data_IF_620788852572
#
_entry.id   IF_620788852572
#
_cell.length_a   1.000
_cell.length_b   1.000
_cell.length_c   1.000
_cell.angle_alpha   90.00
_cell.angle_beta   90.00
_cell.angle_gamma   90.00
#
_symmetry.space_group_name_H-M   'P 1'
#
loop_
_entity.id
_entity.type
_entity.pdbx_description
1 polymer ?
#
# COMPACT_ATOMS: atom_id res chain seq x y z
N UNK A 1 -22.53 20.22 -20.65
CA UNK A 1 -22.05 20.41 -19.70
C UNK A 1 -20.91 19.50 -19.38
N UNK A 2 -19.80 19.49 -20.04
CA UNK A 2 -18.73 18.69 -19.81
C UNK A 2 -17.87 19.53 -19.02
N UNK A 3 -17.59 18.94 -17.62
CA UNK A 3 -16.74 19.40 -17.09
C UNK A 3 -15.31 18.95 -17.64
N UNK A 4 -14.35 19.64 -17.95
CA UNK A 4 -13.07 19.90 -18.04
C UNK A 4 -12.25 19.12 -16.79
N UNK A 5 -11.72 17.87 -16.78
CA UNK A 5 -11.12 18.23 -15.65
C UNK A 5 -9.74 17.91 -15.66
N UNK A 6 -9.25 19.40 -15.34
CA UNK A 6 -7.86 19.49 -15.36
C UNK A 6 -7.55 19.44 -14.50
N UNK A 7 -5.45 18.52 -14.91
CA UNK A 7 -4.50 17.73 -13.62
C UNK A 7 -5.05 18.96 -12.30
N UNK A 8 -5.19 19.98 -12.14
CA UNK A 8 -5.43 20.96 -11.21
C UNK A 8 -6.79 20.36 -10.34
N UNK A 9 -7.29 19.74 -10.78
CA UNK A 9 -8.79 19.15 -10.42
C UNK A 9 -8.86 18.00 -9.50
N UNK A 10 -7.98 17.51 -10.42
CA UNK A 10 -8.00 15.98 -9.63
C UNK A 10 -6.99 16.15 -8.50
N UNK A 11 -6.03 16.87 -8.29
CA UNK A 11 -4.88 17.13 -7.08
C UNK A 11 -5.81 17.37 -6.09
N UNK A 12 -6.54 18.31 -6.23
CA UNK A 12 -7.75 19.25 -5.21
C UNK A 12 -8.28 17.98 -4.67
N UNK A 13 -9.07 17.16 -5.29
CA UNK A 13 -9.75 15.82 -5.32
C UNK A 13 -8.91 15.27 -4.35
N UNK A 14 -7.94 14.93 -4.30
CA UNK A 14 -7.37 13.86 -4.07
C UNK A 14 -6.48 14.34 -3.04
N UNK A 15 -6.53 15.71 -2.49
CA UNK A 15 -6.30 16.36 -1.29
C UNK A 15 -7.15 16.38 0.04
N UNK A 16 -8.35 16.75 -0.85
CA UNK A 16 -9.63 17.03 0.17
C UNK A 16 -10.15 15.04 0.64
N UNK A 17 -10.25 14.06 -0.27
CA UNK A 17 -10.45 13.17 0.17
C UNK A 17 -9.31 12.53 1.19
N UNK A 18 -8.22 12.74 1.28
CA UNK A 18 -7.20 12.93 2.36
C UNK A 18 -7.80 13.03 3.40
N UNK A 19 -7.92 14.47 3.49
CA UNK A 19 -8.03 15.56 4.84
C UNK A 19 -9.38 14.97 5.42
N UNK A 20 -10.38 14.38 4.84
CA UNK A 20 -11.54 13.74 5.03
C UNK A 20 -11.52 12.43 5.98
N UNK A 21 -10.52 11.83 4.91
CA UNK A 21 -9.79 10.25 5.72
C UNK A 21 -9.07 10.77 7.20
N UNK A 22 -8.16 11.95 6.96
CA UNK A 22 -7.54 12.04 8.24
C UNK A 22 -8.63 11.91 9.42
N UNK A 23 -9.74 12.85 9.33
CA UNK A 23 -10.61 13.51 10.30
C UNK A 23 -11.78 11.49 10.88
N UNK A 24 -12.06 11.05 9.67
CA UNK A 24 -13.18 9.95 9.81
C UNK A 24 -12.10 8.88 8.59
N UNK A 25 -12.20 8.14 9.41
CA UNK A 25 -11.15 7.10 8.59
C UNK A 25 -12.21 6.17 7.53
N UNK A 26 -13.95 6.37 7.63
CA UNK A 26 -14.79 5.46 7.10
C UNK A 26 -14.75 6.37 5.53
N UNK A 27 -14.23 7.50 5.40
CA UNK A 27 -14.29 8.13 4.28
C UNK A 27 -12.84 8.09 3.16
N UNK A 28 -12.14 6.68 3.77
CA UNK A 28 -11.15 6.20 3.27
C UNK A 28 -11.21 5.60 2.10
N UNK A 29 -12.81 5.30 1.53
CA UNK A 29 -13.18 4.12 0.42
C UNK A 29 -12.65 4.36 -0.93
N UNK A 30 -12.80 5.79 -0.97
CA UNK A 30 -12.23 6.24 -1.92
C UNK A 30 -11.31 6.68 -2.76
N UNK A 31 -10.40 6.66 -2.26
CA UNK A 31 -8.66 6.48 -1.88
C UNK A 31 -8.52 5.19 -2.16
N UNK A 32 -9.25 3.87 -1.49
CA UNK A 32 -8.99 2.73 -1.78
C UNK A 32 -9.61 2.19 -2.91
N UNK A 33 -10.85 2.60 -3.70
CA UNK A 33 -11.30 2.52 -4.58
C UNK A 33 -10.56 2.65 -6.00
N UNK A 34 -9.35 4.14 -5.57
CA UNK A 34 -8.88 4.32 -7.10
C UNK A 34 -7.35 3.73 -7.15
N UNK A 35 -6.81 3.44 -6.13
CA UNK A 35 -5.56 2.67 -5.67
C UNK A 35 -5.60 1.34 -5.84
N UNK A 36 -6.65 0.48 -4.84
CA UNK A 36 -6.42 -0.72 -4.97
C UNK A 36 -5.60 -1.40 -6.32
N UNK A 37 -6.40 -1.57 -7.32
CA UNK A 37 -6.09 -2.14 -8.49
C UNK A 37 -4.83 -1.94 -8.66
N UNK A 38 -4.14 -0.56 -8.72
CA UNK A 38 -2.70 -0.27 -9.19
C UNK A 38 -1.80 -1.01 -8.23
N UNK A 39 -2.19 -0.74 -6.86
CA UNK A 39 -0.90 -1.55 -6.16
C UNK A 39 -1.36 -2.70 -6.02
N UNK A 40 -2.54 -3.63 -6.44
CA UNK A 40 -2.42 -4.92 -6.61
C UNK A 40 -1.40 -5.22 -7.74
N UNK A 41 -1.87 -4.70 -9.05
CA UNK A 41 -1.09 -5.21 -9.88
C UNK A 41 0.69 -4.80 -9.72
N UNK A 42 1.08 -4.07 -8.98
CA UNK A 42 2.68 -3.53 -8.39
C UNK A 42 2.78 -4.88 -7.36
N UNK A 43 1.85 -5.56 -6.28
CA UNK A 43 2.28 -6.26 -5.70
C UNK A 43 2.35 -7.97 -6.42
N UNK A 44 1.41 -8.05 -6.95
CA UNK A 44 1.14 -9.32 -8.08
C UNK A 44 2.52 -9.56 -8.67
N UNK A 45 3.35 -8.31 -9.45
CA UNK A 45 4.07 -8.28 -10.05
C UNK A 45 5.16 -8.62 -9.20
N UNK A 46 5.49 -8.68 -7.99
CA UNK A 46 6.63 -8.74 -7.32
C UNK A 46 6.88 -10.38 -7.10
N UNK A 47 5.30 -11.04 -5.83
CA UNK A 47 5.21 -11.78 -5.77
C UNK A 47 4.60 -13.36 -6.78
N UNK A 48 4.00 -13.06 -7.49
CA UNK A 48 3.42 -13.86 -8.39
C UNK A 48 2.06 -14.79 -8.05
N UNK A 49 2.03 -14.70 -7.06
CA UNK A 49 1.02 -15.65 -6.30
C UNK A 49 -0.11 -14.77 -5.90
N UNK A 50 -1.36 -15.01 -6.23
CA UNK A 50 -2.96 -14.23 -5.97
C UNK A 50 -2.84 -14.38 -4.63
N UNK A 51 -2.39 -15.30 -3.82
CA UNK A 51 -3.31 -15.38 -2.07
C UNK A 51 -1.98 -14.55 -1.24
N UNK A 52 -1.11 -14.33 -1.27
CA UNK A 52 0.15 -13.67 -0.97
C UNK A 52 -0.13 -12.13 -1.46
N UNK A 53 -0.75 -12.16 -2.65
CA UNK A 53 -0.89 -10.40 -3.19
C UNK A 53 -1.87 -9.64 -2.74
N UNK A 54 -2.86 -10.78 -2.14
CA UNK A 54 -4.26 -10.12 -1.55
C UNK A 54 -4.03 -9.85 0.22
N UNK A 55 -3.13 -10.73 0.77
CA UNK A 55 -2.53 -10.77 1.92
C UNK A 55 -2.14 -9.46 2.25
N UNK A 56 -0.73 -9.20 1.01
CA UNK A 56 0.53 -7.71 1.02
C UNK A 56 -0.63 -6.64 0.70
N UNK A 57 -1.63 -6.66 -0.47
CA UNK A 57 -2.57 -5.69 -0.61
C UNK A 57 -3.46 -5.44 0.83
N UNK A 58 -3.94 -6.37 1.89
CA UNK A 58 -4.59 -5.89 2.46
C UNK A 58 -3.95 -5.29 4.00
N UNK A 59 -2.27 -5.63 3.92
CA UNK A 59 -1.33 -4.94 4.97
C UNK A 59 -1.11 -3.59 4.50
N UNK A 60 -0.82 -3.25 2.97
CA UNK A 60 -0.56 -1.91 2.82
C UNK A 60 -1.85 -0.91 3.41
N UNK A 61 -2.97 -1.57 2.53
CA UNK A 61 -3.66 -0.34 2.85
C UNK A 61 -4.37 0.09 4.42
N UNK A 62 -4.11 -1.02 5.10
CA UNK A 62 -4.28 -1.26 6.49
C UNK A 62 -3.18 -0.27 7.14
N UNK A 63 -1.67 -0.36 6.82
CA UNK A 63 -0.84 0.58 7.09
C UNK A 63 -0.94 1.90 6.67
N UNK A 64 -1.51 1.74 5.44
CA UNK A 64 -1.93 3.30 5.18
C UNK A 64 -3.05 4.29 5.93
N UNK A 65 -4.00 3.72 6.25
CA UNK A 65 -5.27 3.85 6.87
C UNK A 65 -4.72 4.42 8.55
N UNK A 66 -3.48 3.65 9.30
CA UNK A 66 -3.06 4.23 10.41
C UNK A 66 -1.87 4.89 10.32
N UNK A 67 -1.04 4.74 9.51
CA UNK A 67 -0.60 6.00 8.47
C UNK A 67 -0.99 7.20 8.52
N UNK A 68 -2.39 7.50 7.65
CA UNK A 68 -2.47 8.67 7.57
C UNK A 68 -2.90 9.75 8.05
N UNK A 69 -3.28 9.72 9.27
CA UNK A 69 -3.50 10.69 10.37
C UNK A 69 -2.37 11.73 10.70
N UNK A 70 -1.15 11.31 10.51
CA UNK A 70 -0.34 11.69 10.18
C UNK A 70 0.81 12.15 8.62
N UNK A 71 -0.29 11.99 7.74
CA UNK A 71 0.26 12.30 6.43
C UNK A 71 0.79 13.98 6.32
N UNK A 72 1.22 14.14 5.80
CA UNK A 72 1.87 15.65 5.62
C UNK A 72 2.10 15.31 3.93
N UNK A 73 1.39 16.20 2.94
CA UNK A 73 1.76 16.46 1.97
C UNK A 73 3.13 17.35 1.40
N UNK A 74 4.29 17.09 0.86
CA UNK A 74 5.44 17.37 1.53
C UNK A 74 5.93 17.47 -0.54
N UNK A 75 4.90 17.55 -1.15
CA UNK A 75 5.49 17.42 -2.60
C UNK A 75 5.31 16.33 -3.57
N UNK A 76 4.84 15.45 -3.17
CA UNK A 76 5.00 14.24 -3.88
C UNK A 76 3.69 13.64 -3.78
N UNK A 77 3.03 12.59 -4.66
CA UNK A 77 1.37 12.55 -4.99
C UNK A 77 1.03 11.01 -3.98
N UNK A 78 -0.03 11.40 -3.62
CA UNK A 78 -0.29 10.20 -2.56
C UNK A 78 0.47 8.90 -3.10
N UNK A 79 -0.14 8.86 -4.47
CA UNK A 79 0.56 7.46 -4.87
C UNK A 79 1.76 7.03 -4.67
N UNK A 80 2.78 7.73 -4.70
CA UNK A 80 3.93 7.64 -4.25
C UNK A 80 4.59 7.46 -2.66
N UNK A 81 3.99 7.49 -2.12
CA UNK A 81 3.50 7.02 -0.11
C UNK A 81 3.07 6.14 -0.54
N UNK A 82 2.17 5.62 -0.89
CA UNK A 82 1.14 4.24 -1.21
C UNK A 82 1.95 3.33 -1.57
N UNK A 83 2.76 3.44 -3.05
CA UNK A 83 3.49 2.74 -3.59
C UNK A 83 5.03 2.55 -2.41
N UNK A 84 5.06 3.40 -1.68
CA UNK A 84 6.45 3.21 -0.81
C UNK A 84 6.14 1.77 0.46
N UNK A 85 4.96 2.15 1.02
CA UNK A 85 4.68 1.62 1.71
C UNK A 85 4.37 -0.13 1.26
N UNK A 86 4.11 -0.20 -0.31
CA UNK A 86 3.55 -1.57 -0.80
C UNK A 86 4.84 -2.04 -1.05
N UNK A 87 5.93 -1.62 -1.08
CA UNK A 87 7.65 -1.68 -1.82
C UNK A 87 7.88 -2.43 -0.35
N UNK A 88 7.76 -1.42 0.62
CA UNK A 88 8.06 -2.43 2.08
C UNK A 88 7.38 -3.14 2.53
N UNK A 89 6.50 -3.63 2.47
CA UNK A 89 5.81 -4.97 2.83
C UNK A 89 5.76 -6.08 1.71
N UNK A 90 6.51 -5.69 0.65
CA UNK A 90 6.87 -6.82 -0.17
C UNK A 90 8.48 -7.18 0.34
N UNK A 91 8.92 -6.38 0.44
CA UNK A 91 10.35 -6.26 1.04
C UNK A 91 10.57 -7.40 2.32
N UNK A 92 9.65 -6.63 3.03
CA UNK A 92 9.50 -6.83 4.58
C UNK A 92 8.90 -8.70 4.56
N UNK A 93 8.25 -9.07 3.44
CA UNK A 93 7.52 -10.39 3.61
C UNK A 93 8.94 -11.33 2.90
N UNK A 94 9.79 -10.89 2.09
CA UNK A 94 10.76 -11.89 1.62
C UNK A 94 12.09 -11.46 3.18
N UNK A 95 12.29 -10.48 3.82
CA UNK A 95 13.40 -10.53 4.68
C UNK A 95 12.67 -11.68 5.61
N UNK A 96 11.09 -12.02 5.99
CA UNK A 96 10.68 -12.15 7.14
C UNK A 96 11.06 -14.18 6.63
N UNK A 97 10.70 -14.40 4.97
CA UNK A 97 10.62 -15.69 4.78
C UNK A 97 12.15 -16.38 4.51
N UNK A 98 13.29 -15.54 4.74
CA UNK A 98 14.42 -15.70 4.51
C UNK A 98 15.31 -15.63 5.49
N UNK A 99 14.47 -15.48 6.80
CA UNK A 99 14.93 -15.28 7.86
C UNK A 99 14.14 -16.86 8.70
N UNK A 100 13.13 -17.38 8.05
CA UNK A 100 12.40 -18.61 8.45
C UNK A 100 12.90 -19.75 8.02
N UNK A 101 13.92 -19.32 6.82
CA UNK A 101 14.90 -21.10 6.27
C UNK A 101 16.02 -21.18 7.12
N UNK A 102 16.15 -20.80 8.21
CA UNK A 102 17.35 -21.16 9.11
C UNK A 102 17.37 -22.61 9.57
N UNK A 103 18.00 -23.38 8.54
CA UNK A 103 18.20 -25.23 9.22
C UNK A 103 17.95 -25.72 10.31
N UNK A 104 17.32 -26.36 10.12
CA UNK A 104 17.47 -27.67 11.19
C UNK A 104 18.44 -27.84 11.21
N UNK A 105 19.57 -28.37 11.72
CA UNK A 105 20.92 -28.96 12.33
C UNK A 105 20.85 -30.43 12.48
N UNK A 106 20.31 -31.21 11.52
CA UNK A 106 20.65 -32.53 11.72
C UNK A 106 21.64 -33.34 12.66
N UNK A 107 21.66 -33.83 14.02
CA UNK A 107 22.23 -34.06 15.13
C UNK A 107 23.01 -34.80 14.27
N UNK A 108 24.01 -35.44 13.87
CA UNK A 108 24.77 -36.62 13.45
C UNK A 108 25.33 -37.22 14.60
N UNK A 109 24.27 -38.13 15.66
CA UNK A 109 24.77 -39.33 16.36
C UNK A 109 26.21 -39.99 15.46
N UNK A 110 27.10 -39.57 15.90
CA UNK A 110 28.12 -40.62 15.72
C UNK A 110 28.36 -42.10 16.78
#
# INVERSE_FOLDING_TARGET
MQQSITPDTVMQTEWLEIQEAQQQPANFRPLYDRYYKSVYEFVYRRTGDKELSGDLCAQVFLKALEHLGNYTFKGVPFSSWLFRIASNEVAQHYRNTQKMRVVSVEEIDL
#
